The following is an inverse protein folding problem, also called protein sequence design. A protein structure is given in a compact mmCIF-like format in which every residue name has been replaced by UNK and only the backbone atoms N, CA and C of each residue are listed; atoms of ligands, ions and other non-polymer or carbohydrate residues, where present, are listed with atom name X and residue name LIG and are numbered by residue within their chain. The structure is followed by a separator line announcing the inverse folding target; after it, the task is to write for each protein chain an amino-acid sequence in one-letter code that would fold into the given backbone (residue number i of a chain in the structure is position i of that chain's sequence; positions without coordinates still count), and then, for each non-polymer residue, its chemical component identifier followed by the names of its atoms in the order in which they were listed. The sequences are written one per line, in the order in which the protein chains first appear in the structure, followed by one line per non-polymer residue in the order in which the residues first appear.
data_IF_173407658177
#
_entry.id   IF_173407658177
#
_cell.length_a   1.000
_cell.length_b   1.000
_cell.length_c   1.000
_cell.angle_alpha   90.00
_cell.angle_beta   90.00
_cell.angle_gamma   90.00
#
_symmetry.space_group_name_H-M   'P 1'
#
loop_
_entity.id
_entity.type
_entity.pdbx_description
1 polymer ?
#
# COMPACT_ATOMS: atom_id res chain seq x y z
N UNK A 1 40.35 27.21 -2.99
CA UNK A 1 39.38 26.26 -2.66
C UNK A 1 39.12 25.77 -1.10
N UNK A 2 38.70 26.54 -0.66
CA UNK A 2 38.40 26.97 0.91
C UNK A 2 36.54 27.27 1.09
N UNK A 3 36.72 27.81 -0.19
CA UNK A 3 34.71 28.14 -0.18
C UNK A 3 33.85 27.10 -0.69
N UNK A 4 34.31 26.53 -1.55
CA UNK A 4 33.35 25.23 -2.03
C UNK A 4 33.27 24.80 -1.32
N UNK A 5 34.00 24.32 0.03
CA UNK A 5 33.80 22.83 1.23
C UNK A 5 32.76 23.72 2.32
N UNK A 6 32.82 24.65 2.43
CA UNK A 6 31.65 25.60 2.78
C UNK A 6 30.68 25.67 2.78
N UNK A 7 30.48 25.56 1.00
CA UNK A 7 29.04 25.25 0.59
C UNK A 7 28.48 24.24 0.65
N UNK A 8 29.22 23.01 0.68
CA UNK A 8 28.88 21.44 0.46
C UNK A 8 28.11 21.03 1.94
N UNK A 9 29.01 21.39 3.35
CA UNK A 9 28.82 21.22 4.50
C UNK A 9 27.67 22.12 4.76
N UNK A 10 27.09 23.17 4.25
CA UNK A 10 26.10 23.87 4.64
C UNK A 10 24.94 23.07 4.24
N UNK A 11 24.71 22.94 2.74
CA UNK A 11 23.60 22.05 1.70
C UNK A 11 23.39 20.75 2.72
N UNK A 12 24.11 20.38 3.05
CA UNK A 12 24.43 18.74 3.82
C UNK A 12 23.28 18.68 5.04
N UNK A 13 24.18 20.32 5.90
CA UNK A 13 23.45 20.09 7.07
C UNK A 13 22.16 20.75 6.93
N UNK A 14 21.67 21.75 6.43
CA UNK A 14 19.97 21.98 5.88
C UNK A 14 19.11 20.55 5.59
N UNK A 15 19.57 20.13 4.56
CA UNK A 15 18.86 18.67 4.12
C UNK A 15 18.92 18.04 5.24
N UNK A 16 19.82 17.23 6.22
CA UNK A 16 20.07 16.96 7.28
C UNK A 16 18.70 16.80 8.31
N UNK A 17 18.48 18.53 8.70
CA UNK A 17 17.58 19.33 9.80
C UNK A 17 16.53 19.32 9.52
N UNK A 18 16.35 19.36 7.33
CA UNK A 18 14.70 18.95 6.82
C UNK A 18 14.15 17.59 7.04
N UNK A 19 15.16 16.90 7.02
CA UNK A 19 14.66 15.74 7.37
C UNK A 19 14.52 15.39 8.86
N UNK A 20 15.10 15.54 9.97
CA UNK A 20 14.59 15.46 11.05
C UNK A 20 13.53 16.42 11.47
N UNK A 21 13.30 17.31 11.40
CA UNK A 21 11.83 18.28 11.24
C UNK A 21 10.68 17.33 10.62
N UNK A 22 11.16 17.23 9.58
CA UNK A 22 9.83 16.56 8.73
C UNK A 22 9.42 15.08 9.59
N UNK A 23 10.77 14.37 10.37
CA UNK A 23 10.33 13.08 11.24
C UNK A 23 9.92 13.25 12.79
N UNK A 24 9.72 14.52 13.16
CA UNK A 24 9.27 14.80 14.69
C UNK A 24 7.83 15.75 14.20
N UNK A 25 7.88 16.03 13.28
CA UNK A 25 6.61 16.63 12.80
C UNK A 25 5.64 15.42 12.60
N UNK A 26 5.91 14.28 11.95
CA UNK A 26 4.90 12.95 11.75
C UNK A 26 4.77 12.44 12.87
N UNK A 27 6.03 12.21 14.03
CA UNK A 27 5.78 11.58 15.18
C UNK A 27 4.64 12.49 16.24
N UNK A 28 4.56 13.70 16.28
CA UNK A 28 3.87 14.66 16.54
C UNK A 28 2.20 14.35 15.95
N UNK A 29 2.20 14.21 14.65
CA UNK A 29 0.86 13.91 14.22
C UNK A 29 0.30 12.33 14.40
N UNK A 30 1.33 11.32 14.65
CA UNK A 30 0.56 10.28 15.61
C UNK A 30 0.40 10.43 16.75
N UNK A 31 1.02 10.72 17.57
CA UNK A 31 0.46 11.48 18.94
C UNK A 31 -0.78 12.28 19.60
N UNK A 32 -1.39 12.98 18.22
CA UNK A 32 -2.32 14.07 18.34
C UNK A 32 -3.69 13.11 18.02
N UNK A 33 -3.24 12.24 16.97
CA UNK A 33 -4.67 11.35 16.40
C UNK A 33 -4.92 10.08 17.14
N UNK A 34 -5.77 9.44 17.81
CA UNK A 34 -5.91 8.11 18.23
C UNK A 34 -6.08 7.04 17.14
N UNK A 35 -5.92 5.60 17.18
CA UNK A 35 -5.90 4.48 16.41
C UNK A 35 -7.46 4.99 15.71
N UNK A 36 -8.06 4.99 14.06
CA UNK A 36 -9.62 4.95 13.89
C UNK A 36 -10.04 6.11 14.55
N UNK A 37 -9.20 7.47 14.39
CA UNK A 37 -9.88 8.30 15.20
C UNK A 37 -10.66 8.76 13.70
N UNK A 38 -12.31 8.71 14.08
CA UNK A 38 -13.02 9.51 13.01
C UNK A 38 -12.41 10.87 12.64
N UNK A 39 -12.77 12.18 13.87
CA UNK A 39 -12.07 12.88 13.80
C UNK A 39 -11.33 13.89 12.81
N UNK A 40 -10.12 12.76 12.61
CA UNK A 40 -9.27 13.59 11.86
C UNK A 40 -9.52 13.08 10.47
N UNK A 41 -8.85 14.32 10.22
CA UNK A 41 -9.00 14.82 8.82
C UNK A 41 -8.70 14.01 7.65
N UNK A 42 -9.77 13.40 6.83
CA UNK A 42 -9.43 12.71 5.47
C UNK A 42 -8.26 13.22 4.57
N UNK A 43 -7.66 12.44 4.06
CA UNK A 43 -7.33 12.93 2.78
C UNK A 43 -7.73 13.98 1.97
N UNK A 44 -7.25 14.58 0.86
CA UNK A 44 -7.83 15.06 -0.03
C UNK A 44 -8.15 14.03 -1.16
N UNK A 45 -9.49 14.15 -1.95
CA UNK A 45 -9.36 13.06 -2.71
C UNK A 45 -8.92 13.97 -4.46
N UNK A 46 -7.95 13.30 -5.43
CA UNK A 46 -7.63 13.48 -6.07
C UNK A 46 -8.23 12.67 -7.50
N UNK A 47 -7.86 12.93 -8.99
CA UNK A 47 -8.54 12.24 -10.00
C UNK A 47 -7.02 11.58 -10.25
N UNK A 48 -7.30 9.80 -10.42
CA UNK A 48 -5.73 9.30 -10.70
C UNK A 48 -5.25 9.16 -11.97
N UNK A 49 -5.89 10.31 -12.83
CA UNK A 49 -6.42 10.13 -14.45
C UNK A 49 -6.16 8.93 -15.12
N UNK A 50 -6.23 8.58 -15.98
CA UNK A 50 -6.47 7.32 -16.79
C UNK A 50 -5.67 6.51 -16.54
N UNK A 51 -5.98 5.14 -16.53
CA UNK A 51 -5.00 4.03 -16.10
C UNK A 51 -3.81 3.74 -17.21
N UNK A 52 -2.51 3.74 -17.11
CA UNK A 52 -1.40 3.87 -17.93
C UNK A 52 -1.66 1.86 -18.28
N UNK A 53 -0.78 1.49 -19.31
CA UNK A 53 -0.28 0.09 -19.45
C UNK A 53 0.79 0.05 -18.09
N UNK A 54 0.68 -1.13 -17.74
CA UNK A 54 1.92 -1.49 -16.54
C UNK A 54 3.50 -1.04 -17.00
N UNK A 55 3.99 -0.71 -16.13
CA UNK A 55 5.20 -0.26 -16.39
C UNK A 55 6.16 -1.95 -16.77
N UNK A 56 6.88 -1.86 -17.71
CA UNK A 56 7.91 -2.80 -18.18
C UNK A 56 8.03 -3.34 -16.94
N UNK A 57 8.28 -4.95 -16.70
CA UNK A 57 8.94 -5.74 -15.51
C UNK A 57 10.67 -5.05 -16.16
N UNK A 58 11.45 -4.56 -14.79
CA UNK A 58 12.79 -4.63 -14.44
C UNK A 58 13.40 -6.14 -14.93
N UNK A 59 14.81 -6.04 -15.43
CA UNK A 59 15.51 -7.43 -15.74
C UNK A 59 15.87 -8.35 -14.70
N UNK A 60 15.72 -7.85 -13.73
CA UNK A 60 16.14 -8.27 -12.66
C UNK A 60 15.19 -8.69 -11.44
N UNK A 61 13.59 -8.33 -11.93
CA UNK A 61 12.59 -8.71 -11.62
C UNK A 61 12.20 -9.74 -10.77
N UNK A 62 11.89 -10.29 -9.35
CA UNK A 62 11.31 -11.54 -9.06
C UNK A 62 9.91 -11.22 -9.31
N UNK A 63 8.72 -12.51 -10.10
CA UNK A 63 7.99 -12.65 -10.41
C UNK A 63 6.94 -13.37 -9.25
N UNK A 64 6.76 -13.12 -8.27
CA UNK A 64 5.83 -13.18 -7.23
C UNK A 64 4.38 -14.17 -8.10
N UNK A 65 4.13 -13.91 -8.92
CA UNK A 65 2.38 -14.21 -9.60
C UNK A 65 2.56 -13.64 -11.05
N UNK A 66 2.88 -14.95 -11.71
CA UNK A 66 2.86 -14.81 -13.40
C UNK A 66 1.40 -14.67 -14.28
N UNK A 67 0.65 -14.71 -13.08
CA UNK A 67 -1.23 -15.11 -14.03
C UNK A 67 -1.72 -16.33 -13.84
N UNK A 68 -0.82 -17.44 -13.63
CA UNK A 68 -0.84 -18.82 -14.04
C UNK A 68 -1.03 -19.70 -12.88
N UNK A 69 -0.93 -19.64 -11.70
CA UNK A 69 -0.70 -20.47 -10.62
C UNK A 69 0.08 -19.80 -9.09
N UNK A 70 0.19 -20.48 -7.77
CA UNK A 70 0.53 -19.80 -6.58
C UNK A 70 1.44 -20.68 -6.17
N UNK A 71 2.11 -20.89 -7.38
CA UNK A 71 3.51 -22.12 -6.99
C UNK A 71 4.53 -21.14 -5.69
N UNK A 72 4.43 -20.17 -5.95
CA UNK A 72 5.22 -18.92 -4.91
C UNK A 72 4.67 -18.82 -3.85
N UNK A 73 3.40 -18.88 -3.63
CA UNK A 73 2.85 -18.75 -2.23
C UNK A 73 2.50 -19.98 -1.07
N UNK A 74 1.78 -19.45 0.03
CA UNK A 74 1.22 -20.48 0.74
C UNK A 74 -0.04 -20.05 1.66
N UNK A 75 -0.71 -20.49 2.62
CA UNK A 75 -1.47 -20.06 3.65
C UNK A 75 -0.59 -19.43 5.02
N UNK A 76 -1.43 -19.20 6.18
CA UNK A 76 -0.55 -18.72 7.35
C UNK A 76 0.08 -20.39 7.67
N UNK A 77 -0.37 -21.27 7.49
CA UNK A 77 -0.02 -22.91 7.89
C UNK A 77 1.58 -23.62 7.12
N UNK A 78 2.09 -22.71 5.69
CA UNK A 78 2.91 -23.26 4.99
C UNK A 78 2.34 -24.03 4.06
N UNK A 79 0.99 -24.36 4.29
CA UNK A 79 0.54 -25.02 3.16
C UNK A 79 -0.09 -24.59 1.97
N UNK A 80 -0.24 -24.93 0.40
CA UNK A 80 -0.87 -24.53 -0.72
C UNK A 80 -1.91 -23.46 -0.14
N UNK A 81 -1.29 -22.15 -0.62
CA UNK A 81 -2.18 -21.05 -0.92
C UNK A 81 -4.13 -21.66 -1.61
N UNK A 82 -5.13 -21.10 -1.56
CA UNK A 82 -6.26 -21.59 -1.97
C UNK A 82 -7.29 -20.34 -2.64
N UNK A 83 -6.39 -19.21 -2.68
CA UNK A 83 -7.03 -18.12 -3.92
C UNK A 83 -7.02 -18.80 -4.76
N UNK A 84 -8.33 -18.10 -5.71
CA UNK A 84 -8.45 -18.58 -7.17
C UNK A 84 -7.77 -18.00 -8.07
N UNK A 85 -7.31 -18.92 -8.93
CA UNK A 85 -6.96 -18.02 -10.17
C UNK A 85 -6.94 -18.33 -11.67
N UNK A 86 -7.55 -17.16 -12.36
CA UNK A 86 -8.62 -16.90 -13.10
C UNK A 86 -7.81 -16.16 -14.05
N UNK A 87 -8.28 -15.68 -15.10
CA UNK A 87 -8.13 -14.43 -16.36
C UNK A 87 -7.03 -13.64 -15.92
N UNK A 88 -5.53 -14.58 -15.68
CA UNK A 88 -4.34 -13.83 -15.22
C UNK A 88 -4.29 -12.98 -14.20
N UNK A 89 -5.40 -13.41 -12.81
CA UNK A 89 -5.00 -13.03 -11.65
C UNK A 89 -5.67 -13.86 -10.55
N UNK A 90 -5.18 -13.75 -9.16
CA UNK A 90 -5.51 -14.32 -8.23
C UNK A 90 -6.43 -13.65 -7.56
N UNK A 91 -7.59 -14.22 -6.89
CA UNK A 91 -8.92 -14.05 -6.58
C UNK A 91 -8.68 -14.54 -4.63
N UNK A 92 -8.88 -13.13 -3.89
CA UNK A 92 -9.01 -13.66 -2.45
C UNK A 92 -10.34 -15.04 -2.37
N UNK A 93 -10.70 -16.15 -2.14
CA UNK A 93 -11.71 -16.68 -1.66
C UNK A 93 -11.79 -16.55 -0.48
N UNK A 94 -13.54 -16.22 0.12
CA UNK A 94 -13.75 -16.49 1.69
C UNK A 94 -13.43 -17.45 2.67
N UNK A 95 -13.37 -17.38 3.35
CA UNK A 95 -12.33 -18.50 4.21
C UNK A 95 -11.61 -19.12 3.89
N UNK A 96 -10.86 -19.05 3.11
CA UNK A 96 -9.04 -19.44 2.41
C UNK A 96 -7.94 -18.87 3.12
N UNK A 97 -8.35 -17.56 4.12
CA UNK A 97 -7.86 -16.87 4.83
C UNK A 97 -6.32 -16.07 4.16
N UNK A 98 -5.55 -15.43 4.57
CA UNK A 98 -4.77 -15.02 4.33
C UNK A 98 -3.53 -15.83 3.01
N UNK A 99 -2.47 -15.69 2.08
CA UNK A 99 -1.22 -16.01 1.73
C UNK A 99 0.11 -14.96 1.50
N UNK A 100 0.51 -15.97 2.10
CA UNK A 100 2.26 -15.00 2.07
C UNK A 100 3.01 -16.03 1.00
N UNK A 101 4.10 -15.45 0.64
CA UNK A 101 5.08 -16.17 -0.30
C UNK A 101 6.10 -16.73 0.45
N UNK A 102 6.63 -17.78 0.00
CA UNK A 102 7.32 -18.89 0.37
C UNK A 102 8.84 -18.58 0.88
N UNK A 103 9.62 -17.38 -0.10
CA UNK A 103 10.69 -17.08 0.07
C UNK A 103 10.22 -15.71 0.98
N UNK A 104 11.09 -15.77 1.65
CA UNK A 104 11.23 -14.35 2.54
C UNK A 104 11.86 -12.99 1.80
N UNK A 105 12.45 -11.96 1.46
CA UNK A 105 12.70 -10.85 1.56
C UNK A 105 13.34 -9.85 2.27
N UNK A 106 14.27 -9.08 2.21
CA UNK A 106 14.99 -8.20 2.98
C UNK A 106 14.32 -7.10 2.50
N UNK A 107 15.43 -5.52 2.22
CA UNK A 107 14.55 -4.57 1.22
C UNK A 107 14.84 -4.55 -0.03
N UNK A 108 13.32 -4.03 -0.65
CA UNK A 108 12.86 -4.63 -1.52
C UNK A 108 12.10 -3.52 -2.44
N UNK A 109 11.76 -3.62 -3.60
CA UNK A 109 11.40 -2.75 -4.70
C UNK A 109 9.53 -3.79 -4.62
N UNK A 110 8.41 -3.16 -4.28
CA UNK A 110 7.15 -4.47 -4.38
C UNK A 110 6.55 -3.68 -5.58
N UNK A 111 6.25 -4.25 -6.45
CA UNK A 111 5.16 -4.24 -7.02
C UNK A 111 3.56 -4.92 -6.78
N UNK A 112 2.51 -4.15 -7.11
CA UNK A 112 1.63 -4.61 -6.75
C UNK A 112 0.00 -4.10 -7.57
N UNK A 113 -0.32 -5.26 -8.39
CA UNK A 113 -1.74 -4.52 -9.04
C UNK A 113 -2.95 -5.06 -7.63
N UNK A 114 -3.88 -4.13 -8.29
CA UNK A 114 -4.71 -4.91 -7.13
C UNK A 114 -6.19 -4.30 -7.73
N UNK A 115 -7.50 -5.01 -7.65
CA UNK A 115 -8.56 -4.18 -7.99
C UNK A 115 -10.00 -5.10 -6.82
N UNK A 116 -10.74 -4.12 -6.14
CA UNK A 116 -11.90 -4.81 -5.72
C UNK A 116 -13.28 -5.09 -6.66
N UNK A 117 -13.78 -5.35 -5.73
CA UNK A 117 -14.99 -6.20 -6.90
C UNK A 117 -16.02 -4.94 -7.22
N UNK A 118 -16.01 -5.50 -8.53
CA UNK A 118 -17.14 -4.41 -9.53
C UNK A 118 -18.59 -4.07 -8.60
N UNK A 119 -18.97 -4.76 -8.00
CA UNK A 119 -20.21 -4.66 -7.16
C UNK A 119 -20.00 -4.31 -5.38
N UNK A 120 -20.69 -2.97 -5.27
CA UNK A 120 -20.60 -2.70 -3.84
C UNK A 120 -21.06 -3.31 -3.13
N UNK A 121 -20.44 -4.19 -2.18
CA UNK A 121 -21.68 -4.15 -0.84
C UNK A 121 -20.52 -3.89 0.28
N UNK A 122 -21.51 -3.16 1.27
CA UNK A 122 -21.26 -3.29 2.32
C UNK A 122 -20.68 -1.17 2.06
N UNK A 123 -20.37 -0.62 3.56
CA UNK A 123 -19.52 0.68 3.58
C UNK A 123 -18.24 0.81 4.49
N UNK A 124 -17.52 1.47 4.21
CA UNK A 124 -16.54 1.91 5.51
C UNK A 124 -15.32 0.83 5.12
N UNK A 125 -14.82 0.40 6.06
CA UNK A 125 -14.27 -0.98 6.38
C UNK A 125 -14.82 -2.20 5.44
N UNK A 126 -16.09 -2.20 5.45
CA UNK A 126 -16.65 -3.31 5.01
C UNK A 126 -16.90 -3.59 3.76
N UNK A 127 -16.55 -2.50 3.02
CA UNK A 127 -16.62 -3.10 1.30
C UNK A 127 -15.05 -3.51 0.74
N UNK A 128 -15.08 -3.84 -0.24
CA UNK A 128 -13.87 -4.88 -0.78
C UNK A 128 -12.55 -4.57 -0.24
N UNK A 129 -11.96 -5.41 0.49
CA UNK A 129 -11.15 -5.63 1.57
C UNK A 129 -10.57 -6.11 1.67
N UNK A 130 -8.17 -5.68 1.74
CA UNK A 130 -7.39 -6.37 2.16
C UNK A 130 -6.25 -5.90 2.18
N UNK A 131 -5.18 -6.23 2.01
CA UNK A 131 -4.21 -5.37 2.99
C UNK A 131 -2.72 -6.16 1.78
N UNK A 132 -1.34 -5.52 2.06
CA UNK A 132 -0.24 -6.02 1.75
C UNK A 132 0.48 -6.08 2.70
N UNK A 133 1.20 -7.16 3.42
CA UNK A 133 1.29 -7.09 4.88
C UNK A 133 3.34 -6.89 4.35
N UNK A 134 3.83 -5.95 5.38
CA UNK A 134 5.69 -6.03 4.97
C UNK A 134 5.80 -6.78 6.29
N UNK A 135 6.79 -7.71 6.81
CA UNK A 135 7.43 -8.17 7.64
C UNK A 135 5.93 -8.57 8.84
N UNK A 136 5.06 -9.29 8.30
CA UNK A 136 4.13 -9.51 9.00
C UNK A 136 3.54 -8.28 10.31
N UNK A 137 3.81 -7.07 10.13
CA UNK A 137 3.48 -6.20 11.18
C UNK A 137 3.01 -5.09 10.46
N UNK A 138 3.61 -4.54 9.47
CA UNK A 138 3.20 -3.43 8.46
C UNK A 138 2.01 -3.72 7.89
N UNK A 139 0.60 -2.97 7.65
CA UNK A 139 -0.16 -2.86 6.41
C UNK A 139 -0.09 -2.14 5.61
N UNK A 140 -0.27 -1.86 4.30
CA UNK A 140 -0.13 -1.31 3.43
C UNK A 140 -1.88 -1.69 3.33
N UNK A 141 -2.85 -0.57 3.36
CA UNK A 141 -4.09 -1.02 2.97
C UNK A 141 -4.73 -1.26 2.04
N UNK A 142 -5.56 -2.50 1.56
CA UNK A 142 -5.89 -2.32 -0.12
C UNK A 142 -7.24 -2.02 1.01
N UNK A 143 -8.27 -0.91 0.27
CA UNK A 143 -9.85 -0.79 0.25
C UNK A 143 -10.09 -0.55 -1.02
N UNK A 144 -11.44 -0.74 -1.35
CA UNK A 144 -12.26 0.02 -2.39
C UNK A 144 -12.70 1.51 -1.44
N UNK A 145 -12.04 2.58 -1.55
CA UNK A 145 -11.52 3.77 -1.43
C UNK A 145 -12.78 4.98 -2.12
N UNK A 146 -13.22 4.17 -3.36
CA UNK A 146 -13.87 5.30 -4.16
C UNK A 146 -15.24 5.52 -3.64
N UNK A 147 -15.26 6.87 -3.49
CA UNK A 147 -16.66 7.44 -2.56
C UNK A 147 -17.38 6.81 -1.15
N UNK A 148 -16.37 6.15 -0.60
CA UNK A 148 -16.16 5.62 0.45
C UNK A 148 -15.28 5.95 1.88
N UNK A 149 -16.28 6.49 2.82
CA UNK A 149 -16.05 7.11 4.08
C UNK A 149 -15.47 6.43 4.97
N UNK A 150 -14.60 6.49 5.20
CA UNK A 150 -14.08 5.43 6.67
C UNK A 150 -13.04 6.24 7.64
N UNK A 151 -12.29 6.39 8.21
CA UNK A 151 -11.24 6.78 9.09
C UNK A 151 -9.75 7.02 8.27
N UNK A 152 -9.67 8.02 8.59
CA UNK A 152 -8.66 8.44 7.56
C UNK A 152 -7.20 7.49 8.04
N UNK A 153 -6.65 7.15 8.82
CA UNK A 153 -5.77 6.13 8.75
C UNK A 153 -5.81 4.40 8.11
N UNK A 154 -7.06 4.21 7.40
CA UNK A 154 -7.68 3.06 6.87
C UNK A 154 -8.24 3.04 5.74
N UNK A 155 -7.71 4.25 5.33
CA UNK A 155 -7.93 4.68 3.85
C UNK A 155 -7.11 3.41 3.36
N UNK A 156 -7.84 3.51 1.81
CA UNK A 156 -6.37 2.79 0.61
C UNK A 156 -5.06 3.61 0.69
N UNK A 157 -4.30 2.62 0.66
CA UNK A 157 -2.13 2.71 0.68
C UNK A 157 -1.87 3.73 1.80
N UNK A 158 -2.91 3.72 3.59
CA UNK A 158 -2.57 4.02 4.45
C UNK A 158 -1.36 2.52 5.01
N UNK A 159 -0.35 3.25 6.08
CA UNK A 159 -0.23 2.13 6.96
C UNK A 159 -1.20 2.07 7.76
N UNK A 160 -2.06 0.90 8.05
CA UNK A 160 -3.39 0.63 8.50
C UNK A 160 -2.98 0.92 10.04
N UNK A 161 -3.70 1.87 10.55
CA UNK A 161 -4.06 2.06 12.17
C UNK A 161 -2.52 3.03 12.38
N UNK A 162 -1.87 3.52 11.62
CA UNK A 162 -1.00 4.74 11.86
C UNK A 162 -0.93 5.48 11.36
N UNK A 163 -0.60 5.54 9.68
CA UNK A 163 -0.49 6.97 8.70
C UNK A 163 -1.30 6.53 7.54
N UNK A 164 -2.46 8.11 7.56
CA UNK A 164 -3.36 7.87 6.25
C UNK A 164 -2.56 8.57 4.82
N UNK A 165 -2.73 7.86 3.62
CA UNK A 165 -2.22 8.10 2.79
C UNK A 165 -2.51 10.16 2.23
N UNK A 166 -1.22 10.51 1.27
CA UNK A 166 -1.32 11.76 1.12
C UNK A 166 -2.30 12.57 0.33
N UNK A 167 -2.99 11.72 -0.03
CA UNK A 167 -4.33 11.59 -1.42
C UNK A 167 -5.65 10.37 -1.26
N UNK A 168 -6.10 10.46 -1.32
CA UNK A 168 -7.44 9.34 -1.62
C UNK A 168 -7.47 9.62 -3.37
N UNK A 169 -6.35 8.52 -4.28
CA UNK A 169 -6.34 8.59 -5.39
C UNK A 169 -7.24 6.96 -5.73
N UNK A 170 -8.03 6.62 -5.40
CA UNK A 170 -8.67 5.26 -5.56
C UNK A 170 -9.29 5.21 -7.03
N UNK A 171 -9.38 4.57 -7.47
CA UNK A 171 -9.87 4.31 -9.20
C UNK A 171 -11.40 3.71 -8.49
N UNK A 172 -12.53 3.65 -9.64
CA UNK A 172 -13.89 2.69 -9.23
C UNK A 172 -13.76 1.54 -9.18
N UNK A 173 -14.58 0.93 -8.12
CA UNK A 173 -14.48 -0.56 -8.23
C UNK A 173 -15.07 -1.11 -9.03
N UNK A 174 -13.72 -2.28 -9.21
CA UNK A 174 -13.59 -2.91 -10.45
C UNK A 174 -12.38 -2.51 -11.32
N UNK A 175 -12.09 -1.26 -11.03
CA UNK A 175 -10.90 -0.81 -12.12
C UNK A 175 -9.70 -1.14 -11.20
N UNK A 176 -8.37 -1.55 -11.94
CA UNK A 176 -7.34 -1.82 -11.40
C UNK A 176 -6.39 -0.73 -11.32
N UNK A 177 -5.88 -1.04 -10.36
CA UNK A 177 -4.95 0.62 -9.07
C UNK A 177 -3.58 -0.45 -9.07
N UNK A 178 -2.10 0.47 -8.53
CA UNK A 178 -1.28 0.08 -8.21
C UNK A 178 -0.46 0.28 -6.70
N UNK A 179 0.52 -0.08 -5.97
CA UNK A 179 1.40 0.13 -5.44
C UNK A 179 2.60 -0.23 -5.73
N UNK A 180 3.71 0.86 -5.60
CA UNK A 180 4.97 0.98 -5.77
C UNK A 180 5.81 1.04 -4.68
#
# INVERSE_FOLDING_TARGET
MKKTLVVFCVISITALLAAFLSAQDRKADLQKWAVHDESRPLPPVVDPGPAGPPAPLPADAIVLFSGKDLSAWVNGKNEPAKWKVENGYMEAVKGTGSIQTKQGFGDCQLHVEWATPSEVVGTSQGRGNSGVFLMNTYEVQVLDGYDNKTYADGMAASIYGQYPPLVNACRKPGEWQMYD
#
